data_IF_532446048996
#
_entry.id   IF_532446048996
#
_cell.length_a   1.000
_cell.length_b   1.000
_cell.length_c   1.000
_cell.angle_alpha   90.00
_cell.angle_beta   90.00
_cell.angle_gamma   90.00
#
_symmetry.space_group_name_H-M   'P 1'
#
loop_
_entity.id
_entity.type
_entity.pdbx_description
1 polymer ?
#
# COMPACT_ATOMS: atom_id res chain seq x y z
N UNK A 1 -9.31 23.80 -1.60
CA UNK A 1 -10.32 23.80 -0.07
C UNK A 1 -8.78 21.90 -0.12
N UNK A 2 -7.59 22.44 0.59
CA UNK A 2 -7.06 21.03 0.80
C UNK A 2 -7.06 20.53 1.86
N UNK A 3 -7.48 18.99 1.27
CA UNK A 3 -7.44 18.24 2.48
C UNK A 3 -6.06 17.50 2.60
N UNK A 4 -5.61 17.76 3.75
CA UNK A 4 -4.36 16.96 4.04
C UNK A 4 -4.70 15.39 4.86
N UNK A 5 -5.04 14.54 4.24
CA UNK A 5 -5.52 13.62 4.89
C UNK A 5 -4.04 12.93 6.04
N UNK A 6 -3.50 13.58 6.89
CA UNK A 6 -2.57 12.98 7.97
C UNK A 6 -3.58 12.46 9.12
N UNK A 7 -3.76 10.86 9.58
CA UNK A 7 -4.02 10.59 10.72
C UNK A 7 -3.63 12.00 11.59
N UNK A 8 -4.20 12.22 12.33
CA UNK A 8 -4.08 13.00 13.32
C UNK A 8 -3.18 11.80 14.56
N UNK A 9 -2.07 11.93 14.74
CA UNK A 9 -0.92 11.20 15.20
C UNK A 9 -1.52 11.26 17.01
N UNK A 10 -1.91 10.60 17.65
CA UNK A 10 -1.81 10.77 19.51
C UNK A 10 -0.87 10.98 20.04
N UNK A 11 0.01 12.13 20.65
CA UNK A 11 1.10 11.64 20.96
C UNK A 11 1.00 11.24 21.99
N UNK A 12 1.40 10.25 23.28
CA UNK A 12 1.21 9.82 24.38
C UNK A 12 1.36 11.37 25.04
N UNK A 13 0.85 12.28 26.35
CA UNK A 13 1.19 12.55 26.90
C UNK A 13 2.50 12.31 27.79
N UNK A 14 3.32 13.00 27.66
CA UNK A 14 4.75 13.39 27.88
C UNK A 14 4.82 13.18 30.23
N UNK A 15 4.63 12.21 30.26
CA UNK A 15 5.13 12.17 32.33
C UNK A 15 5.72 13.31 32.76
N UNK A 16 5.55 14.24 33.82
CA UNK A 16 5.95 15.40 34.09
C UNK A 16 6.96 14.39 35.34
N UNK A 17 6.82 13.61 35.74
CA UNK A 17 8.20 12.87 36.75
C UNK A 17 9.35 12.12 35.79
N UNK A 18 9.46 11.90 34.60
CA UNK A 18 10.20 11.08 33.39
C UNK A 18 11.14 12.12 32.97
N UNK A 19 12.63 11.88 33.00
CA UNK A 19 13.71 12.91 32.15
C UNK A 19 13.36 12.52 30.91
N UNK A 20 13.18 12.94 30.11
CA UNK A 20 13.04 13.44 28.35
C UNK A 20 14.43 12.85 27.62
N UNK A 21 14.21 11.98 26.65
CA UNK A 21 15.09 11.75 25.74
C UNK A 21 14.64 12.09 24.79
N UNK A 22 15.80 12.52 23.75
CA UNK A 22 15.22 12.36 22.37
C UNK A 22 15.99 11.71 21.86
N UNK A 23 15.34 10.73 20.78
CA UNK A 23 16.21 9.75 19.72
C UNK A 23 15.71 9.96 18.57
N UNK A 24 16.82 9.90 17.49
CA UNK A 24 16.66 9.55 15.71
C UNK A 24 16.80 8.47 15.25
N UNK A 25 15.97 7.66 14.94
CA UNK A 25 16.03 6.44 14.22
C UNK A 25 15.84 6.53 13.17
N UNK A 26 16.71 5.56 11.83
CA UNK A 26 17.08 5.79 10.80
C UNK A 26 17.12 4.25 10.21
N UNK A 27 16.08 4.50 9.48
CA UNK A 27 15.13 3.22 8.87
C UNK A 27 15.95 2.91 7.49
N UNK A 28 16.41 1.67 7.54
CA UNK A 28 16.57 1.60 6.17
C UNK A 28 14.95 0.94 5.02
N UNK A 29 15.20 0.54 3.63
CA UNK A 29 13.67 0.55 3.06
C UNK A 29 13.29 -0.49 3.63
N UNK A 30 13.63 -2.15 4.13
CA UNK A 30 12.63 -2.73 4.33
C UNK A 30 12.52 -2.71 5.85
N UNK A 31 12.64 -1.63 6.77
CA UNK A 31 12.63 -1.31 8.21
C UNK A 31 11.25 -0.41 8.17
N UNK A 32 11.58 0.55 6.96
CA UNK A 32 10.17 1.54 6.42
C UNK A 32 9.35 0.82 6.09
N UNK A 33 9.30 -0.05 4.97
CA UNK A 33 8.24 -0.98 4.30
C UNK A 33 7.63 -1.56 6.14
N UNK A 34 8.18 -2.60 6.50
CA UNK A 34 7.56 -3.19 7.83
C UNK A 34 7.03 -2.14 8.57
N UNK A 35 7.37 -0.82 9.08
CA UNK A 35 6.52 0.18 9.69
C UNK A 35 5.05 0.77 8.89
N UNK A 36 5.25 1.04 7.37
CA UNK A 36 4.23 1.20 6.46
C UNK A 36 3.29 0.17 6.60
N UNK A 37 4.28 -1.07 6.83
CA UNK A 37 2.69 -1.99 6.65
C UNK A 37 2.24 -2.70 7.97
N UNK A 38 2.56 -2.03 9.40
CA UNK A 38 2.12 -2.13 10.46
C UNK A 38 1.03 -1.01 10.65
N UNK A 39 1.46 0.86 9.91
CA UNK A 39 0.03 1.62 9.85
C UNK A 39 -0.34 1.18 9.32
N UNK A 40 -0.39 0.93 7.76
CA UNK A 40 -1.78 0.47 6.64
C UNK A 40 -2.89 -0.63 7.32
N UNK A 41 -1.89 -1.83 8.01
CA UNK A 41 -3.04 -2.88 8.89
C UNK A 41 -3.76 -2.19 9.43
N UNK A 42 -3.38 -0.75 10.49
CA UNK A 42 -3.90 -0.59 11.62
C UNK A 42 -4.88 0.75 11.14
N UNK A 43 -4.75 1.23 10.09
CA UNK A 43 -5.96 2.34 9.67
C UNK A 43 -7.53 1.96 9.97
N UNK A 44 -8.11 2.66 9.93
CA UNK A 44 -9.55 2.34 10.20
C UNK A 44 -10.45 2.05 9.25
N UNK A 45 -10.04 1.89 7.90
CA UNK A 45 -10.81 1.78 6.77
C UNK A 45 -10.56 0.60 6.54
N UNK A 46 -8.87 0.18 6.85
CA UNK A 46 -8.17 -1.18 6.70
C UNK A 46 -9.05 -2.16 7.84
N UNK A 47 -9.52 -1.87 9.00
CA UNK A 47 -9.70 -2.41 9.89
C UNK A 47 -11.35 -3.04 9.53
N UNK A 48 -12.24 -2.27 8.79
CA UNK A 48 -13.23 -2.01 9.07
C UNK A 48 -13.22 -2.83 7.48
N UNK A 49 -12.84 -2.84 6.47
CA UNK A 49 -13.18 -3.80 5.37
C UNK A 49 -12.49 -4.92 6.23
N UNK A 50 -11.51 -5.57 6.96
CA UNK A 50 -10.86 -6.54 7.28
C UNK A 50 -12.45 -7.19 8.08
N UNK A 51 -13.28 -7.03 8.89
CA UNK A 51 -14.55 -7.45 9.66
C UNK A 51 -15.33 -7.64 8.55
N UNK A 52 -15.84 -6.46 7.94
CA UNK A 52 -16.77 -6.79 6.97
C UNK A 52 -17.03 -6.29 5.33
N UNK A 53 -16.20 -5.69 4.64
CA UNK A 53 -15.47 -6.32 3.50
C UNK A 53 -14.55 -6.60 2.81
N UNK A 54 -13.57 -6.22 1.71
CA UNK A 54 -13.20 -6.69 0.91
C UNK A 54 -12.04 -6.18 0.87
N UNK A 55 -10.83 -6.74 1.07
CA UNK A 55 -9.63 -5.86 1.12
C UNK A 55 -8.54 -6.39 -0.42
N UNK A 56 -8.09 -6.12 -1.36
CA UNK A 56 -7.55 -6.25 -2.43
C UNK A 56 -6.02 -5.71 -2.24
N UNK A 57 -4.91 -6.60 -1.67
CA UNK A 57 -3.58 -6.16 -1.95
C UNK A 57 -2.95 -6.43 -3.48
N UNK A 58 -2.83 -5.67 -4.12
CA UNK A 58 -1.44 -5.51 -5.26
C UNK A 58 -0.24 -6.19 -5.15
N UNK A 59 0.34 -6.42 -6.10
CA UNK A 59 1.57 -6.82 -6.40
C UNK A 59 2.76 -5.83 -5.76
N UNK A 60 3.71 -6.33 -4.97
CA UNK A 60 4.87 -5.25 -4.71
C UNK A 60 5.74 -5.63 -3.34
N UNK A 61 6.96 -5.54 -3.21
CA UNK A 61 7.78 -5.34 -1.91
C UNK A 61 7.18 -5.18 -0.72
N UNK A 62 6.71 -3.78 -0.69
CA UNK A 62 6.03 -3.02 0.30
C UNK A 62 4.75 -4.23 0.78
N UNK A 63 3.79 -4.43 -0.51
CA UNK A 63 2.53 -4.91 0.09
C UNK A 63 2.44 -6.43 0.40
N UNK A 64 3.75 -6.96 0.06
CA UNK A 64 3.99 -8.54 1.00
C UNK A 64 4.17 -7.87 2.37
N UNK A 65 4.85 -6.98 2.85
CA UNK A 65 5.03 -6.78 4.04
C UNK A 65 3.72 -6.94 4.83
N UNK A 66 2.93 -5.73 4.15
CA UNK A 66 1.28 -5.81 4.82
C UNK A 66 0.44 -6.96 4.19
N UNK A 67 1.01 -7.54 3.50
CA UNK A 67 0.35 -9.68 3.93
C UNK A 67 0.84 -9.84 4.89
N UNK A 68 2.55 -10.33 5.16
CA UNK A 68 2.58 -10.84 6.29
C UNK A 68 2.18 -9.61 7.86
N UNK A 69 1.88 -8.51 7.77
CA UNK A 69 1.27 -8.10 8.78
C UNK A 69 -0.04 -8.68 9.11
N UNK A 70 -1.18 -8.59 8.21
CA UNK A 70 -2.23 -9.12 8.13
C UNK A 70 -2.39 -10.68 8.66
N UNK A 71 -1.56 -11.34 8.42
CA UNK A 71 -1.87 -13.03 8.62
C UNK A 71 -0.30 -13.80 9.26
N UNK A 72 0.89 -12.44 9.76
CA UNK A 72 1.58 -13.26 10.46
C UNK A 72 2.50 -14.21 10.23
N UNK A 73 2.47 -14.51 8.87
CA UNK A 73 2.97 -14.90 7.93
C UNK A 73 4.42 -14.63 7.24
N UNK A 74 5.95 -15.37 6.73
CA UNK A 74 6.83 -14.68 6.05
C UNK A 74 6.65 -15.50 4.53
N UNK A 75 6.75 -14.22 3.88
CA UNK A 75 6.80 -13.72 2.51
C UNK A 75 8.42 -14.31 1.83
N UNK A 76 8.89 -14.99 1.27
CA UNK A 76 10.44 -15.16 0.72
C UNK A 76 10.56 -16.01 -0.61
N UNK A 77 10.92 -15.38 -1.65
CA UNK A 77 11.92 -14.07 -1.73
C UNK A 77 10.92 -13.14 -1.82
N UNK A 78 10.79 -11.38 -1.19
CA UNK A 78 9.71 -10.80 -1.31
C UNK A 78 9.77 -10.23 -2.79
N UNK A 79 10.75 -10.02 -3.44
CA UNK A 79 11.14 -9.34 -5.16
C UNK A 79 10.20 -10.35 -5.66
N UNK A 80 9.64 -11.87 -5.37
CA UNK A 80 8.69 -12.67 -6.00
C UNK A 80 7.37 -11.93 -6.21
N UNK A 81 7.14 -10.92 -5.28
CA UNK A 81 5.82 -10.32 -5.16
C UNK A 81 5.88 -9.04 -6.27
N UNK A 82 6.66 -8.84 -6.98
CA UNK A 82 7.07 -7.49 -7.57
C UNK A 82 6.46 -7.82 -9.06
N UNK A 83 5.64 -6.36 -8.94
CA UNK A 83 5.20 -5.74 -10.65
C UNK A 83 5.60 -4.46 -10.55
N UNK A 84 5.47 -4.17 -11.99
CA UNK A 84 6.08 -2.40 -12.08
C UNK A 84 7.89 -2.71 -11.24
N UNK A 85 8.34 -3.40 -11.39
CA UNK A 85 9.52 -2.88 -10.96
C UNK A 85 10.33 -2.30 -12.10
N UNK A 86 10.71 -1.43 -11.47
CA UNK A 86 11.68 -0.14 -12.46
C UNK A 86 13.14 0.09 -11.56
N UNK A 87 14.02 -0.35 -12.19
CA UNK A 87 15.37 -0.60 -11.99
C UNK A 87 16.57 -0.41 -13.21
N UNK A 88 17.72 0.17 -12.93
CA UNK A 88 19.31 0.00 -14.23
C UNK A 88 18.34 0.52 -15.30
N UNK A 89 17.28 1.34 -15.68
CA UNK A 89 16.49 1.59 -16.80
C UNK A 89 15.88 0.23 -17.39
N UNK A 90 15.64 -0.68 -16.67
CA UNK A 90 14.96 -1.59 -17.02
C UNK A 90 13.54 -1.50 -16.33
N UNK A 91 12.19 -2.11 -16.92
CA UNK A 91 10.81 -1.66 -16.01
C UNK A 91 10.28 -3.17 -16.81
N UNK A 92 10.00 -4.50 -15.46
CA UNK A 92 9.43 -5.10 -15.48
C UNK A 92 8.67 -5.74 -14.48
N UNK A 93 8.40 -7.08 -14.24
CA UNK A 93 7.54 -7.80 -13.28
C UNK A 93 8.82 -8.87 -13.09
N UNK A 94 8.54 -9.45 -11.78
CA UNK A 94 8.88 -11.13 -11.68
C UNK A 94 8.35 -11.73 -12.28
N UNK A 95 9.15 -12.88 -13.16
CA UNK A 95 8.75 -13.70 -14.30
C UNK A 95 8.10 -15.04 -13.74
N UNK A 96 7.88 -15.31 -12.21
CA UNK A 96 7.58 -16.23 -12.10
C UNK A 96 5.73 -15.96 -11.15
N UNK A 97 5.03 -17.03 -10.85
CA UNK A 97 4.25 -17.27 -10.24
C UNK A 97 4.47 -16.49 -8.68
N UNK A 98 3.77 -15.31 -8.39
CA UNK A 98 3.58 -15.02 -7.13
C UNK A 98 4.02 -15.82 -5.59
N UNK A 99 4.74 -15.38 -5.12
CA UNK A 99 5.07 -16.25 -4.19
C UNK A 99 4.47 -16.55 -3.40
N UNK A 100 3.71 -15.94 -2.65
CA UNK A 100 1.65 -16.14 -1.93
C UNK A 100 1.11 -15.49 -2.93
N UNK A 101 0.06 -16.26 -2.55
CA UNK A 101 -1.63 -15.48 -3.76
C UNK A 101 -2.69 -15.08 -3.10
N UNK A 102 -2.24 -14.96 -1.53
CA UNK A 102 -3.32 -14.44 -0.64
C UNK A 102 -3.63 -12.78 -0.73
N UNK A 103 -4.20 -12.64 -2.17
CA UNK A 103 -4.05 -11.02 -2.39
C UNK A 103 -5.90 -10.61 -2.21
N UNK A 104 -6.49 -11.14 -2.47
CA UNK A 104 -8.01 -10.68 -2.30
C UNK A 104 -8.30 -11.81 -0.46
N UNK A 105 -9.11 -10.97 -0.16
CA UNK A 105 -9.15 -11.00 1.78
C UNK A 105 -10.71 -10.23 1.47
N UNK A 106 -11.71 -11.49 2.01
CA UNK A 106 -12.98 -11.42 2.64
C UNK A 106 -12.73 -11.72 4.25
N UNK A 107 -13.67 -10.79 4.72
CA UNK A 107 -14.03 -11.04 6.47
C UNK A 107 -12.50 -11.93 7.08
N UNK A 108 -11.48 -10.94 6.83
CA UNK A 108 -10.34 -11.48 7.59
C UNK A 108 -9.44 -13.06 6.87
N UNK A 109 -10.20 -13.39 5.83
CA UNK A 109 -9.25 -14.58 5.60
C UNK A 109 -9.11 -14.38 3.49
N UNK A 110 -7.78 -14.86 3.70
CA UNK A 110 -7.73 -14.79 2.02
C UNK A 110 -8.94 -15.49 1.50
N UNK A 111 -9.28 -15.30 0.22
CA UNK A 111 -10.54 -15.85 -1.10
C UNK A 111 -9.38 -16.67 -1.70
N UNK A 112 -9.16 -17.77 -1.92
CA UNK A 112 -8.88 -19.10 -2.75
C UNK A 112 -9.23 -19.33 -3.76
N UNK A 113 -8.15 -19.07 -4.76
CA UNK A 113 -8.17 -19.23 -6.53
C UNK A 113 -9.14 -17.73 -7.00
N UNK A 114 -8.83 -17.12 -6.05
CA UNK A 114 -9.22 -15.30 -6.47
C UNK A 114 -8.76 -14.64 -7.52
N UNK A 115 -9.77 -14.18 -8.72
CA UNK A 115 -8.97 -13.21 -9.65
C UNK A 115 -9.34 -11.62 -8.94
N UNK A 116 -8.19 -11.03 -8.37
CA UNK A 116 -8.58 -9.50 -8.10
C UNK A 116 -8.96 -8.74 -9.33
N UNK A 117 -9.02 -9.11 -10.95
CA UNK A 117 -9.52 -8.17 -11.96
C UNK A 117 -10.91 -9.00 -11.42
N UNK A 118 -11.35 -10.02 -11.34
CA UNK A 118 -12.70 -10.09 -11.20
C UNK A 118 -13.50 -9.50 -9.73
N UNK A 119 -12.58 -10.23 -8.79
CA UNK A 119 -13.30 -9.45 -7.16
C UNK A 119 -13.24 -8.03 -7.37
N UNK A 120 -12.68 -7.16 -7.99
CA UNK A 120 -13.01 -5.71 -7.76
C UNK A 120 -14.12 -5.30 -8.32
N UNK A 121 -14.80 -5.97 -9.07
CA UNK A 121 -15.97 -5.66 -9.62
C UNK A 121 -16.91 -5.57 -8.31
N UNK A 122 -16.45 -6.43 -7.05
CA UNK A 122 -17.77 -6.14 -6.44
C UNK A 122 -17.42 -5.27 -5.34
N UNK A 123 -16.35 -4.20 -5.54
CA UNK A 123 -15.94 -3.28 -4.67
C UNK A 123 -17.14 -2.28 -4.30
N UNK A 124 -17.65 -2.38 -2.83
CA UNK A 124 -18.39 -0.82 -2.17
C UNK A 124 -17.73 0.18 -1.62
N UNK A 125 -18.51 1.06 -0.94
CA UNK A 125 -17.61 1.81 -0.35
C UNK A 125 -16.91 1.63 1.17
N UNK A 126 -16.93 0.99 1.59
CA UNK A 126 -16.23 0.21 2.93
C UNK A 126 -14.96 -0.70 2.37
N UNK A 127 -14.84 -1.41 0.61
CA UNK A 127 -13.98 -1.95 0.05
C UNK A 127 -12.15 -1.39 0.21
N UNK A 128 -11.68 -2.03 0.52
CA UNK A 128 -10.16 -1.11 0.27
C UNK A 128 -9.52 -1.70 -0.47
N UNK A 129 -8.62 -1.10 -1.44
CA UNK A 129 -7.15 -1.42 -2.61
C UNK A 129 -6.11 -0.88 -1.91
N UNK A 130 -5.64 -1.73 -1.67
CA UNK A 130 -4.06 -1.33 -1.16
C UNK A 130 -2.43 -1.67 -2.59
N UNK A 131 -2.09 -0.69 -2.52
CA UNK A 131 -1.20 -0.81 -3.81
C UNK A 131 -0.23 0.42 -3.44
N UNK A 132 1.43 -0.29 -3.51
CA UNK A 132 2.09 0.67 -3.34
C UNK A 132 2.33 1.46 -5.27
N UNK A 133 3.08 2.46 -4.94
CA UNK A 133 3.59 3.46 -6.18
C UNK A 133 4.96 3.50 -6.51
N UNK A 134 5.11 4.26 -7.94
CA UNK A 134 6.65 4.38 -8.01
C UNK A 134 7.44 5.43 -7.32
N UNK A 135 6.97 6.27 -6.90
CA UNK A 135 7.02 7.75 -6.72
C UNK A 135 6.26 8.23 -5.63
N UNK A 136 6.99 8.98 -4.95
CA UNK A 136 6.00 10.23 -4.23
C UNK A 136 6.31 11.48 -4.07
N UNK A 137 5.70 12.97 -4.21
CA UNK A 137 6.48 14.15 -3.87
C UNK A 137 6.55 14.40 -2.34
N UNK A 138 6.81 15.79 -1.91
CA UNK A 138 6.62 16.34 -0.49
C UNK A 138 5.10 16.35 -0.28
N UNK A 139 4.33 16.68 -1.26
CA UNK A 139 2.98 17.06 -1.34
C UNK A 139 2.07 15.82 -0.99
N UNK A 140 2.52 14.18 -1.37
CA UNK A 140 2.10 13.00 -0.82
C UNK A 140 1.45 12.78 -1.97
N UNK A 141 1.39 13.47 -3.57
CA UNK A 141 1.27 12.55 -4.50
C UNK A 141 2.28 11.51 -5.01
N UNK A 142 1.15 10.32 -5.28
CA UNK A 142 1.70 9.11 -5.48
C UNK A 142 2.01 8.93 -7.39
N UNK A 143 2.64 8.77 -7.65
CA UNK A 143 3.30 8.36 -8.75
C UNK A 143 3.09 7.14 -9.32
N UNK A 144 2.82 6.49 -9.98
CA UNK A 144 2.23 5.03 -10.51
C UNK A 144 3.14 4.71 -11.89
N UNK A 145 3.73 4.36 -12.42
CA UNK A 145 4.02 3.64 -13.91
C UNK A 145 2.89 2.89 -14.25
N UNK A 146 2.31 3.35 -15.55
CA UNK A 146 1.34 2.94 -16.05
C UNK A 146 1.78 2.05 -17.46
N UNK A 147 2.06 1.09 -18.03
CA UNK A 147 1.91 0.18 -18.62
C UNK A 147 0.91 -0.74 -19.28
N UNK A 148 1.25 -1.26 -20.06
CA UNK A 148 0.24 -2.16 -20.60
C UNK A 148 -1.42 -1.32 -21.14
N UNK A 149 -2.03 -2.24 -22.10
CA UNK A 149 -3.82 -1.79 -22.43
C UNK A 149 -4.46 -1.55 -21.30
N UNK A 150 -4.38 -1.92 -20.72
CA UNK A 150 -5.34 -1.55 -19.08
C UNK A 150 -4.77 -0.14 -18.52
N UNK A 151 -3.53 0.66 -18.74
CA UNK A 151 -3.34 1.54 -17.84
C UNK A 151 -1.94 -0.04 -16.40
N UNK A 152 -1.88 -0.55 -16.74
CA UNK A 152 -1.82 -1.56 -14.81
C UNK A 152 -2.69 -1.78 -14.61
N UNK A 153 -2.47 -2.27 -13.18
CA UNK A 153 -3.31 -2.64 -11.92
C UNK A 153 -4.03 -0.86 -11.26
N UNK A 154 -3.51 -0.30 -11.34
CA UNK A 154 -4.09 1.27 -11.33
C UNK A 154 -5.11 1.57 -12.44
N UNK A 155 -4.48 1.69 -13.51
CA UNK A 155 -5.64 1.96 -14.58
C UNK A 155 -6.83 0.66 -14.55
N UNK A 156 -6.71 -0.19 -14.28
CA UNK A 156 -7.77 -1.17 -14.12
C UNK A 156 -8.88 -0.85 -12.81
N UNK A 157 -8.03 -0.17 -11.35
CA UNK A 157 -8.77 0.07 -10.30
C UNK A 157 -9.22 1.35 -10.27
N UNK A 158 -8.62 2.04 -10.90
CA UNK A 158 -8.92 3.42 -10.70
C UNK A 158 -10.61 3.81 -10.83
N UNK A 159 -10.60 3.35 -12.31
CA UNK A 159 -12.48 3.39 -12.95
C UNK A 159 -13.47 2.72 -11.94
N UNK A 160 -13.07 1.76 -10.99
CA UNK A 160 -13.59 1.02 -10.36
C UNK A 160 -14.03 1.77 -8.60
N UNK A 161 -12.76 2.30 -8.37
CA UNK A 161 -12.63 2.52 -6.39
C UNK A 161 -13.73 3.71 -6.61
N UNK A 162 -12.84 4.76 -7.87
CA UNK A 162 -12.71 6.04 -7.51
C UNK A 162 -15.00 6.71 -7.46
N UNK A 163 -15.37 6.29 -8.12
CA UNK A 163 -16.75 6.47 -8.06
C UNK A 163 -17.43 5.34 -7.46
N UNK A 164 -17.44 4.44 -6.86
CA UNK A 164 -17.96 4.29 -6.11
C UNK A 164 -17.21 3.98 -4.41
N UNK A 165 -16.77 5.63 -4.08
CA UNK A 165 -16.41 5.80 -2.77
C UNK A 165 -15.43 5.19 -1.78
N UNK A 166 -14.94 3.50 -2.71
CA UNK A 166 -14.26 2.92 -2.39
C UNK A 166 -12.83 3.23 -1.96
N UNK A 167 -11.95 2.80 -0.68
CA UNK A 167 -10.59 3.40 -0.48
C UNK A 167 -9.33 2.94 -1.06
N UNK A 168 -8.85 3.69 -1.49
CA UNK A 168 -7.42 3.58 -2.16
C UNK A 168 -6.11 3.84 -1.17
N UNK A 169 -5.47 2.77 -0.66
CA UNK A 169 -4.68 3.01 0.53
C UNK A 169 -3.03 2.81 0.03
N UNK A 170 -1.92 3.74 -0.48
CA UNK A 170 -0.86 3.80 -0.69
C UNK A 170 0.10 3.84 0.38
N UNK A 171 1.18 2.81 0.84
CA UNK A 171 1.98 2.54 1.59
C UNK A 171 3.23 2.62 0.59
N UNK A 172 3.50 4.25 0.55
CA UNK A 172 5.13 4.01 -0.03
C UNK A 172 5.82 5.00 0.67
N UNK A 173 6.85 4.52 0.89
CA UNK A 173 8.50 4.92 1.80
C UNK A 173 9.08 5.82 1.32
N UNK A 174 9.72 6.59 1.58
CA UNK A 174 10.64 7.67 1.58
C UNK A 174 11.83 7.43 0.71
N UNK A 175 11.98 6.26 0.24
CA UNK A 175 12.98 6.04 -0.64
C UNK A 175 13.11 6.16 -1.64
N UNK A 176 11.08 6.42 -2.27
CA UNK A 176 11.01 6.41 -3.60
C UNK A 176 10.52 8.17 -3.42
N UNK A 177 10.65 8.90 -2.50
CA UNK A 177 10.67 10.34 -2.60
C UNK A 177 11.10 11.43 -4.30
N UNK A 178 10.76 11.81 -4.44
CA UNK A 178 11.01 12.61 -6.04
C UNK A 178 10.88 14.20 -5.30
N UNK A 179 11.69 14.91 -4.46
CA UNK A 179 11.98 16.29 -4.00
C UNK A 179 11.19 17.62 -4.54
N UNK A 180 11.51 17.24 -6.18
CA UNK A 180 11.32 18.71 -7.15
C UNK A 180 10.32 17.55 -8.13
N UNK A 181 8.73 18.30 -7.81
CA UNK A 181 8.11 17.83 -9.49
C UNK A 181 7.93 19.13 -10.02
N UNK A 182 8.26 19.30 -11.14
CA UNK A 182 7.81 20.63 -11.87
C UNK A 182 5.87 20.88 -12.11
N UNK A 183 6.06 22.07 -11.67
CA UNK A 183 4.20 22.55 -11.65
C UNK A 183 3.89 22.33 -12.98
N UNK A 184 3.08 21.98 -13.65
CA UNK A 184 2.94 22.42 -14.58
C UNK A 184 2.06 23.94 -14.61
N UNK A 185 2.47 24.98 -15.12
CA UNK A 185 1.74 26.23 -15.59
C UNK A 185 0.80 26.19 -16.38
#
# INVERSE_FOLDING_TARGET
>A
MEVFWFYEVGLPELRADKKKIAALVILNPAESRRLLAKATVALPEVQSAWKNGLIIIARGITNAYVTEGFFKISIKPKAGQTAGLICNGIANNHAGPPVCTWHVIAKGKPVENADSTVEIQKFGPDDVMIKGANAVDMQGNAGIWTCGVKGGTIGMCWPIITPRGSHLIQPVGLEKLIPSVAEKG
#
